data_IF_434473078732
#
_entry.id   IF_434473078732
#
_cell.length_a   1.000
_cell.length_b   1.000
_cell.length_c   1.000
_cell.angle_alpha   90.00
_cell.angle_beta   90.00
_cell.angle_gamma   90.00
#
_symmetry.space_group_name_H-M   'P 1'
#
loop_
_entity.id
_entity.type
_entity.pdbx_description
1 polymer ?
#
# COMPACT_ATOMS: atom_id res chain seq x y z
N UNK A 1 0.51 3.90 -24.75
CA UNK A 1 1.38 3.31 -23.68
C UNK A 1 1.30 3.47 -22.09
N UNK A 2 0.32 3.08 -21.29
CA UNK A 2 0.56 3.53 -19.64
C UNK A 2 1.34 3.01 -19.37
N UNK A 3 2.86 4.09 -18.63
CA UNK A 3 3.63 3.52 -17.84
C UNK A 3 2.76 3.28 -16.49
N UNK A 4 3.12 2.01 -16.10
CA UNK A 4 2.24 1.50 -15.42
C UNK A 4 3.36 1.87 -13.78
N UNK A 5 2.97 2.41 -12.82
CA UNK A 5 3.75 2.85 -11.86
C UNK A 5 4.10 1.93 -11.46
N UNK A 6 5.98 2.22 -11.08
CA UNK A 6 6.80 1.35 -10.45
C UNK A 6 6.92 1.04 -8.76
N UNK A 7 6.20 2.16 -8.68
CA UNK A 7 5.35 1.30 -7.09
C UNK A 7 4.06 1.53 -6.83
N UNK A 8 3.72 0.47 -6.63
CA UNK A 8 1.94 0.03 -6.60
C UNK A 8 1.69 0.14 -5.16
N UNK A 9 0.02 0.79 -4.85
CA UNK A 9 -0.18 0.90 -3.77
C UNK A 9 -1.43 -0.80 -3.50
N UNK A 10 -1.04 -1.47 -2.60
CA UNK A 10 -2.29 -2.71 -2.41
C UNK A 10 -2.52 -2.93 -1.10
N UNK A 11 -4.11 -3.16 -0.84
CA UNK A 11 -4.82 -3.75 -0.36
C UNK A 11 -4.45 -5.10 0.17
N UNK A 12 -3.67 -5.59 1.83
CA UNK A 12 -3.80 -6.48 2.26
C UNK A 12 -4.93 -7.33 3.51
N UNK A 13 -4.64 -8.14 3.72
CA UNK A 13 -5.62 -8.62 5.09
C UNK A 13 -4.68 -9.71 6.00
N UNK A 14 -4.14 -9.57 6.72
CA UNK A 14 -3.58 -10.58 7.87
C UNK A 14 -2.90 -9.83 9.16
N UNK A 15 -2.00 -10.66 9.55
CA UNK A 15 -1.03 -10.35 10.27
C UNK A 15 0.30 -9.37 10.32
N UNK A 16 -0.12 -8.09 10.68
CA UNK A 16 1.53 -7.20 11.04
C UNK A 16 2.41 -7.52 12.00
N UNK A 17 2.10 -8.77 12.90
CA UNK A 17 3.06 -9.44 13.99
C UNK A 17 4.22 -9.38 14.15
N UNK A 18 5.48 -9.01 13.97
CA UNK A 18 6.63 -9.08 14.29
C UNK A 18 6.55 -10.51 15.70
N UNK A 19 6.73 -10.98 15.55
CA UNK A 19 7.38 -12.25 16.46
C UNK A 19 6.14 -12.43 17.49
N UNK A 20 5.28 -13.80 17.65
CA UNK A 20 4.80 -14.03 18.93
C UNK A 20 3.74 -13.73 19.46
N UNK A 21 2.61 -12.61 18.77
CA UNK A 21 1.51 -12.51 19.52
C UNK A 21 0.53 -13.29 18.23
N UNK A 22 -0.73 -14.14 19.08
CA UNK A 22 -1.87 -14.32 17.74
C UNK A 22 -2.39 -12.91 17.19
N UNK A 23 -2.19 -12.45 16.25
CA UNK A 23 -2.22 -11.18 15.92
C UNK A 23 -3.86 -10.82 15.02
N UNK A 24 -4.63 -10.09 16.11
CA UNK A 24 -5.98 -9.81 15.37
C UNK A 24 -5.48 -9.49 13.52
N UNK A 25 -6.27 -10.31 13.12
CA UNK A 25 -6.22 -9.91 11.62
C UNK A 25 -6.49 -8.91 11.17
N UNK A 26 -5.91 -7.89 10.50
CA UNK A 26 -6.18 -6.65 10.23
C UNK A 26 -6.24 -6.05 9.08
N UNK A 27 -6.99 -5.15 8.12
CA UNK A 27 -6.73 -4.64 7.02
C UNK A 27 -5.40 -4.18 6.82
N UNK A 28 -4.50 -3.64 5.56
CA UNK A 28 -3.60 -3.29 5.94
C UNK A 28 -3.12 -2.62 4.73
N UNK A 29 -2.68 -1.16 4.04
CA UNK A 29 -1.88 -1.24 3.29
C UNK A 29 -0.39 -1.31 2.78
N UNK A 30 0.24 -1.79 1.69
CA UNK A 30 1.50 -2.01 1.71
C UNK A 30 1.84 -1.45 0.37
N UNK A 31 2.89 -0.97 0.38
CA UNK A 31 3.46 -0.12 -1.03
C UNK A 31 3.94 -1.69 -1.82
N UNK A 32 4.45 -1.82 -3.03
CA UNK A 32 4.99 -2.98 -3.46
C UNK A 32 5.86 -2.72 -5.15
N UNK A 33 6.92 -2.95 -5.18
CA UNK A 33 7.54 -2.18 -6.69
C UNK A 33 8.83 -3.61 -6.45
N UNK A 34 8.08 -4.35 -8.14
CA UNK A 34 8.37 -5.70 -8.11
C UNK A 34 8.13 -6.90 -7.11
N UNK A 35 8.83 -7.48 -6.55
CA UNK A 35 8.93 -8.53 -5.26
C UNK A 35 9.33 -7.80 -3.92
N UNK A 36 9.82 -6.58 -3.92
CA UNK A 36 9.69 -5.86 -2.79
C UNK A 36 8.95 -5.11 -2.21
N UNK A 37 7.97 -5.29 -0.50
CA UNK A 37 7.32 -4.19 -0.56
C UNK A 37 7.63 -3.51 1.01
N UNK A 38 7.07 -2.92 1.06
CA UNK A 38 7.10 -2.29 2.68
C UNK A 38 5.39 -1.90 3.46
N UNK A 39 4.88 -2.28 4.66
CA UNK A 39 3.71 -2.07 5.05
C UNK A 39 3.80 -0.38 5.65
N UNK A 40 2.44 0.59 5.07
CA UNK A 40 2.65 1.67 5.51
C UNK A 40 0.93 1.89 6.07
N UNK A 41 0.35 1.10 6.54
CA UNK A 41 -0.60 1.58 7.63
C UNK A 41 -1.33 -0.13 8.13
N UNK A 42 -1.44 -0.40 8.78
CA UNK A 42 -2.64 -1.16 9.93
C UNK A 42 -3.37 -0.83 10.63
N UNK A 43 -4.32 -2.41 11.18
CA UNK A 43 -5.09 -1.94 11.80
C UNK A 43 -6.43 -1.16 11.74
N UNK A 44 -6.74 -1.38 9.97
CA UNK A 44 -7.49 -0.53 9.34
C UNK A 44 -9.04 -1.17 9.76
N UNK A 45 -10.05 -0.82 8.93
CA UNK A 45 -11.25 -1.44 8.33
C UNK A 45 -11.24 -1.76 6.56
N UNK A 46 -12.17 -2.74 5.91
CA UNK A 46 -11.55 -3.02 4.95
C UNK A 46 -11.60 -1.44 4.41
N UNK A 47 -13.03 -0.64 4.04
CA UNK A 47 -13.19 0.50 3.48
C UNK A 47 -12.22 1.15 3.75
N UNK A 48 -11.54 1.78 4.97
CA UNK A 48 -10.65 2.99 4.75
C UNK A 48 -9.36 2.34 4.46
N UNK A 49 -8.93 1.27 4.01
CA UNK A 49 -8.11 0.80 3.33
C UNK A 49 -8.30 0.44 1.55
N UNK A 50 -9.30 0.66 1.16
CA UNK A 50 -9.14 0.49 -0.31
C UNK A 50 -9.26 2.16 -0.39
N UNK A 51 -9.76 2.92 0.65
CA UNK A 51 -9.81 4.49 0.29
C UNK A 51 -8.11 4.63 0.45
N UNK A 52 -7.60 4.20 1.28
CA UNK A 52 -6.14 4.87 1.52
C UNK A 52 -5.37 4.21 0.37
N UNK A 53 -5.47 3.27 -0.40
CA UNK A 53 -4.94 2.77 -2.15
C UNK A 53 -5.41 3.69 -2.86
N UNK A 54 -6.78 3.86 -2.93
CA UNK A 54 -6.80 4.93 -3.64
C UNK A 54 -6.07 6.24 -3.87
N UNK A 55 -5.90 6.79 -2.71
CA UNK A 55 -5.52 8.27 -2.28
C UNK A 55 -4.16 7.98 -2.51
N UNK A 56 -3.25 6.94 -2.09
CA UNK A 56 -1.82 6.37 -2.35
C UNK A 56 -1.36 6.52 -3.79
N UNK A 57 -2.37 5.87 -4.57
CA UNK A 57 -2.36 5.93 -5.69
C UNK A 57 -2.92 6.77 -6.69
N UNK A 58 -3.37 7.78 -6.64
CA UNK A 58 -3.87 9.09 -6.94
C UNK A 58 -2.07 9.94 -6.96
N UNK A 59 -1.60 9.85 -5.80
CA UNK A 59 -0.24 10.80 -5.31
C UNK A 59 0.69 10.18 -6.33
N UNK A 60 1.08 8.88 -6.31
CA UNK A 60 1.92 8.25 -7.03
C UNK A 60 1.62 8.38 -8.96
N UNK A 61 0.99 8.37 -9.25
CA UNK A 61 0.24 9.02 -10.45
C UNK A 61 0.32 10.72 -11.00
N UNK A 62 0.44 11.23 -9.81
CA UNK A 62 1.00 12.71 -10.13
C UNK A 62 2.42 12.62 -9.96
N UNK A 63 2.96 11.87 -10.74
CA UNK A 63 4.66 12.21 -11.07
C UNK A 63 4.60 13.94 -11.01
N UNK A 64 5.30 15.00 -10.82
CA UNK A 64 5.57 15.73 -11.69
C UNK A 64 6.98 15.43 -12.43
N UNK A 65 6.88 16.05 -14.01
CA UNK A 65 7.73 15.13 -14.75
C UNK A 65 9.31 15.99 -14.35
N UNK A 66 10.41 15.40 -14.68
CA UNK A 66 11.79 15.79 -14.53
C UNK A 66 11.78 17.68 -14.70
N UNK A 67 12.27 17.90 -13.33
CA UNK A 67 12.82 19.74 -13.66
C UNK A 67 14.06 19.46 -14.09
N UNK A 68 14.19 20.05 -15.37
CA UNK A 68 15.30 19.94 -16.30
C UNK A 68 16.73 20.93 -15.53
#
# INVERSE_FOLDING_TARGET
MTLLPDVLAEVDFGSASSHGRLAEQSWMVRLRRGEDWVIVAIGLRRHAADRLVEQITDLLADRPGEVS
#
